data_IF_939807004728
#
_entry.id   IF_939807004728
#
_cell.length_a   1.000
_cell.length_b   1.000
_cell.length_c   1.000
_cell.angle_alpha   90.00
_cell.angle_beta   90.00
_cell.angle_gamma   90.00
#
_symmetry.space_group_name_H-M   'P 1'
#
loop_
_entity.id
_entity.type
_entity.pdbx_description
1 polymer ?
#
# COMPACT_ATOMS: atom_id res chain seq x y z
N UNK A 1 16.75 -6.23 32.27
CA UNK A 1 17.52 -5.70 30.84
C UNK A 1 16.97 -4.31 30.41
N UNK A 2 15.84 -5.30 30.05
CA UNK A 2 15.32 -4.35 29.00
C UNK A 2 14.95 -2.62 29.37
N UNK A 3 14.34 -2.19 30.49
CA UNK A 3 14.20 -0.97 30.89
C UNK A 3 15.38 -0.05 31.26
N UNK A 4 16.54 -0.87 31.30
CA UNK A 4 17.40 -0.33 31.03
C UNK A 4 18.07 0.48 29.89
N UNK A 5 17.66 -0.35 28.83
CA UNK A 5 18.02 -0.06 27.48
C UNK A 5 17.17 1.20 27.01
N UNK A 6 15.78 1.25 26.86
CA UNK A 6 15.08 2.30 26.82
C UNK A 6 15.55 3.42 27.36
N UNK A 7 16.16 3.87 28.44
CA UNK A 7 16.50 5.03 29.16
C UNK A 7 17.74 5.59 28.19
N UNK A 8 18.28 4.34 27.26
CA UNK A 8 20.03 4.68 27.05
C UNK A 8 19.60 5.54 25.44
N UNK A 9 18.49 4.71 24.76
CA UNK A 9 17.69 4.96 23.77
C UNK A 9 17.60 6.36 23.60
N UNK A 10 16.29 7.02 24.55
CA UNK A 10 15.85 8.65 24.86
C UNK A 10 17.21 9.11 24.86
N UNK A 11 18.45 9.09 25.31
CA UNK A 11 19.19 10.02 25.63
C UNK A 11 19.65 10.06 24.55
N UNK A 12 20.52 9.27 23.48
CA UNK A 12 20.76 9.18 22.35
C UNK A 12 19.74 9.57 21.61
N UNK A 13 18.82 10.39 21.49
CA UNK A 13 17.91 10.03 20.61
C UNK A 13 17.16 9.21 19.48
N UNK A 14 17.60 8.15 19.71
CA UNK A 14 17.52 7.25 18.56
C UNK A 14 15.89 7.12 18.58
N UNK A 15 14.94 7.36 19.09
CA UNK A 15 13.70 7.47 18.60
C UNK A 15 13.15 8.57 17.11
N UNK A 16 14.29 10.00 17.30
CA UNK A 16 14.00 10.90 16.42
C UNK A 16 14.49 10.25 15.08
N UNK A 17 15.88 9.38 15.18
CA UNK A 17 16.58 8.62 13.63
C UNK A 17 15.49 8.07 13.08
N UNK A 18 14.72 7.08 14.27
CA UNK A 18 13.94 6.30 13.70
C UNK A 18 12.82 6.65 12.98
N UNK A 19 12.23 7.91 13.63
CA UNK A 19 11.29 8.48 13.03
C UNK A 19 11.79 9.15 11.63
N UNK A 20 12.95 9.84 11.41
CA UNK A 20 13.20 9.90 10.38
C UNK A 20 14.05 9.41 9.34
N UNK A 21 14.04 7.85 9.58
CA UNK A 21 14.32 7.03 8.87
C UNK A 21 12.82 6.47 7.99
N UNK A 22 11.69 6.13 8.93
CA UNK A 22 10.53 5.52 8.65
C UNK A 22 10.47 6.49 7.59
N UNK A 23 10.32 8.00 7.42
CA UNK A 23 9.99 8.82 6.10
C UNK A 23 10.62 8.45 4.72
N UNK A 24 11.95 7.68 4.54
CA UNK A 24 12.09 7.23 3.84
C UNK A 24 11.48 5.61 3.35
N UNK A 25 10.68 4.91 3.40
CA UNK A 25 10.23 4.06 3.85
C UNK A 25 8.52 4.34 3.09
N UNK A 26 8.39 3.44 1.83
CA UNK A 26 7.18 3.88 1.18
C UNK A 26 6.00 3.08 1.80
N UNK A 27 6.22 1.56 2.33
CA UNK A 27 5.46 1.10 2.96
C UNK A 27 5.40 1.23 4.15
N UNK A 28 4.24 0.43 4.87
CA UNK A 28 3.61 0.65 6.41
C UNK A 28 4.81 -0.39 6.80
N UNK A 29 4.67 -1.44 6.60
CA UNK A 29 5.87 -2.83 6.64
C UNK A 29 7.33 -2.29 6.89
N UNK A 30 7.99 -1.40 6.08
CA UNK A 30 9.03 -0.94 5.70
C UNK A 30 9.51 0.14 7.07
N UNK A 31 8.02 1.37 7.06
CA UNK A 31 7.60 1.72 7.90
C UNK A 31 8.02 1.20 9.45
N UNK A 32 6.93 0.40 9.58
CA UNK A 32 7.36 -0.06 11.01
C UNK A 32 8.34 -0.98 11.43
N UNK A 33 9.36 -1.53 10.72
CA UNK A 33 10.47 -2.33 10.59
C UNK A 33 11.60 -0.96 10.87
N UNK A 34 11.58 0.31 10.46
CA UNK A 34 12.38 1.40 10.96
C UNK A 34 11.90 2.01 12.47
N UNK A 35 10.78 2.24 12.52
CA UNK A 35 10.31 2.48 14.00
C UNK A 35 10.73 1.46 14.60
N UNK A 36 10.56 0.17 14.80
CA UNK A 36 10.86 -0.58 15.99
C UNK A 36 12.43 -1.81 15.83
N UNK A 37 13.23 -0.74 15.14
CA UNK A 37 14.51 -1.18 14.52
C UNK A 37 15.24 -1.19 16.22
N UNK A 38 15.93 -2.47 16.23
CA UNK A 38 16.76 -2.97 17.53
C UNK A 38 18.29 -3.32 16.89
N UNK A 39 18.93 -3.04 17.74
CA UNK A 39 20.50 -3.03 17.46
C UNK A 39 20.60 -4.94 17.06
N UNK A 40 21.40 -5.09 16.28
CA UNK A 40 22.15 -6.09 15.76
C UNK A 40 23.20 -6.48 17.14
N UNK A 41 23.22 -8.06 16.92
CA UNK A 41 24.60 -8.42 17.95
C UNK A 41 25.56 -9.28 17.58
N UNK A 42 24.87 -9.46 16.68
CA UNK A 42 26.32 -11.16 15.57
C UNK A 42 26.67 -10.21 14.44
N UNK A 43 27.93 -10.42 14.30
CA UNK A 43 28.72 -9.88 13.39
C UNK A 43 28.58 -9.81 11.96
N UNK A 44 28.04 -10.96 11.79
CA UNK A 44 27.80 -11.53 10.46
C UNK A 44 26.73 -11.12 10.26
N UNK A 45 25.81 -10.92 10.78
CA UNK A 45 24.36 -10.84 10.91
C UNK A 45 24.55 -8.86 10.13
N UNK A 46 25.31 -8.17 11.20
CA UNK A 46 25.50 -6.76 10.97
C UNK A 46 26.45 -6.60 9.38
N UNK A 47 27.56 -7.33 9.40
CA UNK A 47 27.86 -7.29 7.91
C UNK A 47 27.01 -7.74 6.68
N UNK A 48 26.28 -8.77 6.87
CA UNK A 48 25.14 -8.69 6.03
C UNK A 48 24.32 -7.69 5.52
N UNK A 49 23.26 -7.08 6.77
CA UNK A 49 22.92 -6.20 7.25
C UNK A 49 23.53 -4.85 6.11
N UNK A 50 24.86 -4.32 6.31
CA UNK A 50 25.69 -3.34 5.60
C UNK A 50 25.96 -3.88 4.42
N UNK A 51 26.32 -4.70 3.72
CA UNK A 51 26.69 -5.41 2.30
C UNK A 51 24.90 -5.19 1.52
N UNK A 52 23.72 -5.63 2.33
CA UNK A 52 22.47 -5.09 1.59
C UNK A 52 22.45 -3.79 0.87
N UNK A 53 22.51 -2.79 1.99
CA UNK A 53 22.03 -1.49 2.09
C UNK A 53 23.41 -0.51 1.48
N UNK A 54 24.63 -1.45 1.12
CA UNK A 54 25.41 -0.60 0.33
C UNK A 54 25.47 -1.62 -1.16
N UNK A 55 24.91 -2.65 -1.32
CA UNK A 55 23.91 -2.74 -2.48
C UNK A 55 23.14 -2.28 -2.79
N UNK A 56 22.03 -1.92 -1.97
CA UNK A 56 20.86 -0.73 -2.45
C UNK A 56 21.15 0.06 -2.98
N UNK A 57 22.36 1.01 -2.01
CA UNK A 57 23.19 2.18 -2.53
C UNK A 57 23.18 2.35 -4.26
N UNK A 58 23.88 1.31 -4.56
CA UNK A 58 24.91 1.28 -5.72
C UNK A 58 23.16 0.77 -6.76
N UNK A 59 22.38 0.19 -6.40
CA UNK A 59 21.16 -0.01 -7.19
C UNK A 59 20.29 1.30 -7.81
N UNK A 60 20.08 2.00 -6.26
CA UNK A 60 19.39 3.73 -6.53
C UNK A 60 20.24 4.23 -7.88
N UNK A 61 21.75 4.68 -7.70
CA UNK A 61 22.31 5.35 -8.30
C UNK A 61 22.23 4.79 -9.62
N UNK A 62 22.40 3.35 -9.93
CA UNK A 62 22.33 2.94 -11.50
C UNK A 62 21.21 2.86 -11.78
N UNK A 63 19.42 2.56 -11.31
CA UNK A 63 18.13 2.60 -11.73
C UNK A 63 17.22 3.44 -11.14
N UNK A 64 17.84 4.47 -10.09
CA UNK A 64 16.59 4.99 -9.74
C UNK A 64 15.95 4.51 -8.36
N UNK A 65 14.75 4.92 -7.81
CA UNK A 65 14.43 4.11 -6.99
C UNK A 65 13.48 3.01 -7.14
N UNK A 66 13.18 2.30 -6.34
CA UNK A 66 12.21 1.19 -6.57
C UNK A 66 10.53 1.42 -6.69
N UNK A 67 10.11 0.61 -7.43
CA UNK A 67 8.85 0.49 -8.36
C UNK A 67 8.08 0.26 -7.19
N UNK A 68 7.88 0.95 -6.02
CA UNK A 68 7.05 0.18 -5.22
C UNK A 68 6.30 1.37 -4.84
N UNK A 69 4.71 1.22 -4.75
CA UNK A 69 3.66 2.01 -4.11
C UNK A 69 2.96 1.62 -3.02
N UNK A 70 2.51 2.47 -2.04
CA UNK A 70 2.10 1.89 -0.96
C UNK A 70 0.93 0.73 -1.30
N UNK A 71 1.20 -0.61 0.27
CA UNK A 71 0.50 -1.61 0.29
C UNK A 71 -0.44 -1.64 1.63
N UNK A 72 -1.58 -2.19 1.32
CA UNK A 72 -2.51 -2.45 2.05
C UNK A 72 -2.06 -3.26 3.30
N UNK A 73 -2.40 -3.69 4.30
CA UNK A 73 -2.65 -4.96 4.97
C UNK A 73 -3.27 -6.19 4.49
N UNK A 74 -2.88 -7.25 4.06
CA UNK A 74 -3.57 -8.37 3.43
C UNK A 74 -3.98 -9.64 4.49
N UNK A 75 -3.01 -9.21 5.93
CA UNK A 75 -2.81 -10.12 7.20
C UNK A 75 -4.44 -10.72 7.06
N UNK A 76 -5.75 -9.77 6.80
CA UNK A 76 -6.90 -10.35 7.35
C UNK A 76 -7.45 -10.82 6.29
N UNK A 77 -6.88 -10.37 4.83
CA UNK A 77 -8.12 -10.92 3.82
C UNK A 77 -7.60 -12.48 3.66
N UNK A 78 -5.96 -12.90 4.20
CA UNK A 78 -5.37 -14.18 4.32
C UNK A 78 -6.25 -15.41 5.29
N UNK A 79 -6.38 -14.44 6.50
CA UNK A 79 -7.42 -15.42 7.31
C UNK A 79 -9.30 -15.25 6.67
N UNK A 80 -9.13 -14.25 6.46
CA UNK A 80 -10.45 -14.57 5.28
C UNK A 80 -10.75 -15.37 4.76
N UNK A 81 -10.09 -15.86 3.89
CA UNK A 81 -9.61 -16.93 2.45
C UNK A 81 -9.23 -17.98 3.49
N UNK A 82 -8.85 -18.42 4.20
CA UNK A 82 -8.74 -19.43 4.85
C UNK A 82 -9.77 -20.49 5.54
N UNK A 83 -10.80 -19.15 5.97
CA UNK A 83 -11.97 -19.48 6.69
C UNK A 83 -12.90 -19.82 5.40
N UNK A 84 -12.57 -19.73 4.33
CA UNK A 84 -13.57 -19.65 3.26
C UNK A 84 -14.49 -18.99 2.93
N UNK A 85 -14.58 -17.33 3.49
CA UNK A 85 -15.18 -16.41 3.11
C UNK A 85 -14.43 -15.57 1.84
N UNK A 86 -15.14 -15.09 1.01
CA UNK A 86 -14.99 -14.44 -0.15
C UNK A 86 -14.65 -13.21 0.29
N UNK A 87 -13.58 -12.12 -0.66
CA UNK A 87 -12.98 -10.93 -0.95
C UNK A 87 -14.16 -10.06 -1.71
N UNK A 88 -14.03 -9.45 -1.69
CA UNK A 88 -14.72 -8.55 -2.14
C UNK A 88 -13.64 -7.33 -2.97
N UNK A 89 -14.27 -6.78 -3.89
CA UNK A 89 -13.46 -5.93 -5.06
C UNK A 89 -11.68 -5.46 -4.42
N UNK A 90 -12.01 -4.43 -3.57
CA UNK A 90 -10.78 -3.58 -3.61
C UNK A 90 -10.06 -4.90 -2.28
N UNK A 91 -10.71 -5.82 -1.74
CA UNK A 91 -9.20 -6.95 -1.03
C UNK A 91 -8.46 -7.63 -2.32
N UNK A 92 -9.85 -7.69 -3.16
CA UNK A 92 -8.88 -8.54 -4.76
C UNK A 92 -7.58 -7.69 -5.50
N UNK A 93 -8.36 -6.61 -5.63
CA UNK A 93 -7.48 -5.36 -6.18
C UNK A 93 -6.16 -5.39 -5.67
N UNK A 94 -6.28 -5.59 -3.70
CA UNK A 94 -4.79 -5.65 -2.92
C UNK A 94 -4.18 -6.19 -3.24
N UNK A 95 -4.70 -7.28 -3.08
CA UNK A 95 -3.97 -8.51 -3.11
C UNK A 95 -2.84 -9.03 -4.58
N UNK A 96 -3.91 -8.73 -6.00
CA UNK A 96 -3.33 -8.34 -7.10
C UNK A 96 -2.37 -7.17 -7.09
N UNK A 97 -2.32 -6.10 -6.27
CA UNK A 97 -1.44 -5.58 -6.65
C UNK A 97 0.13 -5.70 -5.58
N UNK A 98 0.14 -6.37 -4.38
CA UNK A 98 1.65 -7.45 -4.43
C UNK A 98 1.75 -8.52 -5.35
N UNK A 99 0.84 -8.93 -6.11
CA UNK A 99 1.82 -9.38 -7.14
C UNK A 99 2.24 -8.73 -8.29
N UNK A 100 1.34 -7.35 -8.33
CA UNK A 100 2.18 -6.70 -9.53
C UNK A 100 3.45 -6.53 -9.09
N UNK A 101 3.51 -5.56 -7.88
CA UNK A 101 4.82 -5.18 -6.93
C UNK A 101 5.81 -5.93 -6.66
N UNK A 102 5.45 -7.60 -6.85
CA UNK A 102 6.23 -8.28 -6.45
C UNK A 102 6.88 -9.18 -8.10
N UNK A 103 5.75 -8.67 -9.12
CA UNK A 103 6.50 -8.83 -10.94
C UNK A 103 7.59 -7.51 -11.06
N UNK A 104 7.32 -6.27 -10.38
CA UNK A 104 7.73 -5.01 -10.94
C UNK A 104 9.37 -5.30 -10.17
N UNK A 105 9.45 -5.49 -8.86
CA UNK A 105 10.42 -5.68 -8.64
C UNK A 105 11.22 -6.66 -9.21
N UNK A 106 11.05 -7.45 -9.14
CA UNK A 106 11.81 -8.67 -10.35
C UNK A 106 12.47 -7.90 -11.43
N UNK A 107 11.48 -7.50 -12.06
CA UNK A 107 11.82 -6.73 -13.04
C UNK A 107 13.18 -5.70 -13.26
N UNK A 108 12.69 -4.75 -11.76
CA UNK A 108 13.91 -3.95 -11.93
C UNK A 108 15.43 -4.27 -11.31
N UNK A 109 15.32 -5.61 -10.36
CA UNK A 109 16.50 -6.14 -10.01
C UNK A 109 17.23 -7.28 -11.00
N UNK A 110 16.13 -7.88 -12.01
CA UNK A 110 17.06 -8.77 -13.06
C UNK A 110 17.09 -8.21 -14.18
N UNK A 111 17.00 -6.39 -14.26
CA UNK A 111 17.17 -6.14 -15.62
C UNK A 111 18.68 -6.51 -16.78
N UNK A 112 18.54 -6.79 -17.95
CA UNK A 112 19.97 -6.84 -18.34
C UNK A 112 20.92 -6.17 -18.50
N UNK A 113 20.89 -4.92 -17.32
CA UNK A 113 21.99 -4.04 -16.66
C UNK A 113 22.85 -3.88 -15.74
N UNK A 114 22.74 -5.10 -15.17
CA UNK A 114 23.50 -5.12 -13.96
C UNK A 114 24.57 -6.92 -14.64
N UNK A 115 25.77 -6.93 -13.61
CA UNK A 115 26.36 -7.66 -13.54
C UNK A 115 25.67 -8.22 -11.93
N UNK A 116 25.44 -9.10 -11.68
CA UNK A 116 24.49 -10.46 -10.75
C UNK A 116 25.68 -10.36 -9.94
N UNK A 117 26.84 -10.56 -9.97
CA UNK A 117 27.70 -11.40 -8.71
C UNK A 117 27.88 -10.19 -8.30
N UNK A 118 28.03 -8.59 -8.08
CA UNK A 118 28.17 -7.48 -7.61
C UNK A 118 26.59 -7.59 -6.35
N UNK A 119 25.36 -8.11 -6.56
CA UNK A 119 24.43 -8.44 -5.62
C UNK A 119 24.00 -9.28 -5.10
N UNK A 120 24.58 -10.18 -4.44
CA UNK A 120 25.05 -11.51 -3.65
C UNK A 120 23.98 -11.61 -2.34
N UNK A 121 24.02 -10.44 -1.91
CA UNK A 121 22.98 -9.93 -0.52
C UNK A 121 21.73 -9.70 -0.75
N UNK A 122 21.67 -8.87 -1.81
CA UNK A 122 20.38 -8.62 -2.10
C UNK A 122 19.48 -9.73 -3.06
N UNK A 123 20.02 -10.70 -4.18
CA UNK A 123 19.94 -11.41 -4.78
C UNK A 123 18.41 -12.30 -4.11
N UNK A 124 18.86 -12.52 -2.93
CA UNK A 124 18.12 -13.87 -2.49
C UNK A 124 16.47 -12.97 -2.01
N UNK A 125 16.56 -11.78 -1.60
CA UNK A 125 15.71 -11.55 -1.72
C UNK A 125 14.47 -11.29 -2.84
N UNK A 126 14.92 -10.61 -4.21
CA UNK A 126 14.36 -10.68 -4.89
C UNK A 126 13.82 -11.87 -5.73
N UNK A 127 14.86 -12.82 -5.89
CA UNK A 127 14.75 -14.31 -6.22
C UNK A 127 13.09 -14.95 -5.56
N UNK A 128 13.45 -14.73 -4.61
CA UNK A 128 11.90 -15.51 -3.50
C UNK A 128 10.72 -14.50 -3.87
N UNK A 129 10.56 -13.52 -4.55
CA UNK A 129 9.66 -12.95 -4.69
C UNK A 129 8.68 -13.57 -5.67
N UNK A 130 7.56 -14.36 -5.29
CA UNK A 130 6.50 -14.97 -6.53
C UNK A 130 6.00 -14.16 -7.77
N UNK A 131 5.54 -15.20 -8.33
CA UNK A 131 5.13 -13.93 -9.88
C UNK A 131 4.07 -15.13 -10.37
N UNK A 132 2.68 -14.50 -10.51
CA UNK A 132 1.86 -14.92 -11.65
C UNK A 132 1.05 -14.03 -12.23
N UNK A 133 1.54 -13.53 -13.14
CA UNK A 133 0.70 -12.93 -14.53
C UNK A 133 -0.75 -13.19 -14.41
N UNK A 134 -1.00 -14.45 -14.78
CA UNK A 134 -2.49 -15.06 -14.93
C UNK A 134 -3.39 -14.92 -13.59
N UNK A 135 -2.84 -14.83 -12.05
CA UNK A 135 -3.51 -14.12 -11.55
C UNK A 135 -4.31 -12.93 -11.42
N UNK A 136 -2.84 -11.86 -11.55
CA UNK A 136 -2.91 -10.71 -11.47
C UNK A 136 -3.53 -10.40 -12.70
N UNK A 137 -3.63 -10.61 -13.72
CA UNK A 137 -4.10 -9.88 -15.04
C UNK A 137 -5.77 -10.76 -14.68
N UNK A 138 -6.10 -11.73 -14.43
CA UNK A 138 -7.43 -11.87 -13.61
C UNK A 138 -8.46 -11.47 -13.18
N UNK A 139 -7.49 -10.72 -12.32
CA UNK A 139 -7.93 -9.98 -11.44
C UNK A 139 -8.30 -8.56 -11.87
N UNK A 140 -7.21 -7.74 -12.66
CA UNK A 140 -7.50 -6.73 -13.28
C UNK A 140 -8.43 -6.39 -14.08
N UNK A 141 -8.58 -7.28 -15.03
CA UNK A 141 -9.26 -7.57 -16.03
C UNK A 141 -11.14 -7.57 -15.75
N UNK A 142 -10.78 -8.64 -14.67
CA UNK A 142 -12.47 -8.21 -14.27
C UNK A 142 -12.63 -7.10 -12.94
N UNK A 143 -11.93 -6.67 -12.15
CA UNK A 143 -11.88 -5.16 -11.94
C UNK A 143 -11.92 -3.90 -12.24
N UNK A 144 -12.54 -2.99 -12.18
CA UNK A 144 -12.47 -1.78 -12.65
C UNK A 144 -11.84 -0.86 -11.95
N UNK A 145 -12.67 -0.92 -10.20
CA UNK A 145 -12.42 -0.10 -9.47
C UNK A 145 -12.58 -0.73 -7.44
N UNK A 146 -12.33 -0.24 -6.71
CA UNK A 146 -12.86 -0.85 -5.29
C UNK A 146 -14.25 -1.46 -4.87
N UNK A 147 -15.17 -1.22 -5.92
CA UNK A 147 -16.32 -0.99 -5.95
C UNK A 147 -17.23 -1.93 -6.91
N UNK A 148 -16.33 -2.16 -8.32
CA UNK A 148 -16.82 -2.03 -9.35
C UNK A 148 -16.15 -2.92 -10.63
N UNK A 149 -17.08 -4.45 -10.65
CA UNK A 149 -16.81 -5.32 -11.29
C UNK A 149 -16.93 -4.76 -13.27
N UNK A 150 -16.24 -5.09 -14.10
CA UNK A 150 -16.27 -4.86 -15.83
C UNK A 150 -17.03 -5.96 -16.15
N UNK A 151 -18.04 -5.14 -17.25
CA UNK A 151 -18.82 -6.28 -17.80
C UNK A 151 -18.34 -7.26 -18.41
N UNK A 152 -17.19 -7.49 -18.91
CA UNK A 152 -16.44 -7.66 -19.49
C UNK A 152 -16.00 -9.20 -18.88
N UNK A 153 -16.18 -8.87 -17.45
CA UNK A 153 -15.48 -10.29 -16.40
C UNK A 153 -15.80 -11.31 -16.12
N UNK A 154 -17.51 -11.43 -17.16
CA UNK A 154 -17.80 -12.72 -17.49
C UNK A 154 -19.25 -12.69 -18.59
N UNK A 155 -19.10 -13.18 -19.92
CA UNK A 155 -20.18 -13.42 -21.16
C UNK A 155 -21.26 -12.96 -20.47
N UNK A 156 -21.96 -13.47 -18.92
CA UNK A 156 -23.27 -13.55 -18.74
C UNK A 156 -23.40 -12.98 -17.97
N UNK A 157 -22.39 -11.99 -16.97
CA UNK A 157 -22.44 -10.63 -16.77
C UNK A 157 -22.85 -9.26 -18.10
N UNK A 158 -22.25 -9.44 -18.92
CA UNK A 158 -22.04 -8.69 -20.05
C UNK A 158 -23.57 -8.92 -20.59
N UNK A 159 -24.37 -9.92 -20.66
CA UNK A 159 -25.57 -10.15 -21.67
C UNK A 159 -26.87 -9.71 -20.59
N UNK A 160 -26.44 -10.09 -19.59
CA UNK A 160 -27.63 -9.32 -17.68
C UNK A 160 -27.13 -8.12 -17.92
N UNK A 161 -26.15 -7.08 -18.20
CA UNK A 161 -26.62 -5.62 -18.29
C UNK A 161 -26.66 -5.05 -19.32
N UNK A 162 -26.57 -5.79 -20.43
CA UNK A 162 -26.61 -5.48 -21.39
C UNK A 162 -28.89 -5.36 -21.65
N UNK A 163 -29.09 -6.80 -21.29
CA UNK A 163 -29.94 -7.03 -20.95
C UNK A 163 -31.32 -5.56 -20.55
N UNK A 164 -30.76 -5.55 -18.88
CA UNK A 164 -30.71 -4.13 -18.29
C UNK A 164 -31.07 -2.90 -19.25
N UNK A 165 -29.75 -2.89 -19.72
CA UNK A 165 -29.92 -0.68 -20.93
C UNK A 165 -31.08 -1.30 -21.52
N UNK A 166 -31.22 -2.48 -22.56
CA UNK A 166 -31.93 -2.60 -23.45
C UNK A 166 -33.38 -1.91 -22.60
N UNK A 167 -34.02 -2.52 -21.68
CA UNK A 167 -35.21 -2.63 -20.87
C UNK A 167 -34.98 -1.59 -20.24
N UNK A 168 -34.13 -0.62 -20.02
CA UNK A 168 -34.50 0.92 -19.38
C UNK A 168 -34.59 1.51 -20.57
N UNK A 169 -33.92 1.39 -21.65
CA UNK A 169 -34.06 2.26 -23.21
C UNK A 169 -36.18 1.98 -23.23
N UNK A 170 -36.46 0.86 -23.50
CA UNK A 170 -37.54 0.57 -24.00
C UNK A 170 -38.98 1.19 -22.76
N UNK A 171 -38.59 1.28 -21.32
CA UNK A 171 -39.06 1.95 -20.38
C UNK A 171 -39.09 3.53 -20.55
N UNK A 172 -38.11 4.28 -20.68
CA UNK A 172 -38.15 5.71 -21.63
C UNK A 172 -38.72 5.87 -22.60
N UNK A 173 -38.53 4.54 -23.49
CA UNK A 173 -39.67 5.21 -25.13
C UNK A 173 -41.15 5.35 -24.49
N UNK A 174 -41.38 4.44 -23.70
CA UNK A 174 -42.77 4.39 -23.45
C UNK A 174 -43.25 5.19 -22.41
N UNK A 175 -42.84 5.74 -21.53
CA UNK A 175 -42.85 6.80 -20.69
C UNK A 175 -42.90 8.24 -21.42
N UNK A 176 -42.21 8.38 -22.67
CA UNK A 176 -42.05 9.59 -23.47
C UNK A 176 -42.93 9.96 -23.90
N UNK A 177 -44.43 9.18 -24.08
CA UNK A 177 -45.85 9.30 -24.46
C UNK A 177 -46.64 9.97 -23.24
N UNK A 178 -45.84 10.02 -22.22
CA UNK A 178 -46.65 10.70 -20.63
C UNK A 178 -46.28 11.59 -20.68
N UNK A 179 -44.54 12.35 -20.46
CA UNK A 179 -44.09 13.39 -20.52
C UNK A 179 -44.57 14.73 -20.59
N UNK A 180 -45.29 14.60 -21.72
CA UNK A 180 -45.73 15.85 -22.58
C UNK A 180 -47.19 16.17 -22.39
N UNK A 181 -47.53 15.42 -20.98
CA UNK A 181 -49.06 15.30 -20.67
C UNK A 181 -49.29 16.73 -19.70
N UNK A 182 -50.20 17.24 -19.44
CA UNK A 182 -50.74 18.47 -18.25
C UNK A 182 -51.02 17.81 -17.26
N UNK A 183 -51.10 16.62 -16.72
CA UNK A 183 -51.03 16.37 -15.51
C UNK A 183 -49.24 16.00 -15.08
N UNK A 184 -48.77 15.51 -15.61
CA UNK A 184 -47.23 15.50 -15.23
C UNK A 184 -46.52 16.88 -14.48
N UNK A 185 -45.88 16.57 -13.42
CA UNK A 185 -45.67 17.77 -12.90
C UNK A 185 -43.95 18.39 -13.54
N UNK A 186 -43.15 16.91 -14.23
CA UNK A 186 -42.03 17.58 -14.57
C UNK A 186 -41.71 16.36 -15.33
N UNK A 187 -41.52 16.84 -16.63
CA UNK A 187 -41.34 16.10 -17.89
C UNK A 187 -40.12 15.24 -17.45
N UNK A 188 -39.63 14.32 -16.79
CA UNK A 188 -38.58 13.53 -16.34
C UNK A 188 -39.49 12.26 -15.87
N UNK A 189 -38.49 11.14 -16.40
CA UNK A 189 -38.43 9.59 -15.61
C UNK A 189 -37.69 9.97 -14.84
N UNK A 190 -38.42 9.24 -13.58
CA UNK A 190 -37.22 9.08 -12.26
C UNK A 190 -37.29 7.82 -12.23
N UNK A 191 -36.25 7.31 -10.37
CA UNK A 191 -36.57 6.30 -10.21
C UNK A 191 -36.92 6.71 -8.74
N UNK A 192 -37.41 5.58 -8.07
CA UNK A 192 -38.15 5.49 -6.48
C UNK A 192 -38.53 3.91 -6.74
N UNK A 193 -37.93 3.87 -5.14
CA UNK A 193 -37.81 2.34 -4.54
C UNK A 193 -37.58 1.09 -5.92
N UNK A 194 -36.26 1.71 -6.82
CA UNK A 194 -35.74 1.05 -7.87
C UNK A 194 -36.45 0.62 -8.84
N UNK A 195 -37.86 1.55 -9.40
CA UNK A 195 -38.56 1.53 -10.16
C UNK A 195 -38.70 2.91 -10.88
N UNK A 196 -38.77 2.72 -12.42
CA UNK A 196 -38.82 3.94 -13.08
C UNK A 196 -40.32 4.34 -12.88
N UNK A 197 -40.55 5.56 -12.44
CA UNK A 197 -41.85 6.23 -12.48
C UNK A 197 -41.56 7.36 -13.18
N UNK A 198 -43.19 8.25 -13.16
CA UNK A 198 -43.59 9.48 -13.88
C UNK A 198 -43.79 10.22 -12.24
N UNK A 199 -43.37 11.66 -12.15
CA UNK A 199 -43.37 13.00 -11.39
C UNK A 199 -45.41 12.86 -11.82
N UNK A 200 -46.21 13.07 -11.14
CA UNK A 200 -47.38 13.36 -11.31
C UNK A 200 -48.39 14.32 -10.35
N UNK A 201 -48.82 15.29 -10.64
CA UNK A 201 -49.48 16.09 -9.87
C UNK A 201 -50.71 15.60 -8.98
N UNK A 202 -50.52 15.46 -7.79
CA UNK A 202 -52.02 14.76 -7.11
C UNK A 202 -53.42 15.19 -7.31
N UNK A 203 -53.58 15.83 -7.99
CA UNK A 203 -55.02 16.17 -8.71
C UNK A 203 -55.22 15.30 -9.78
N UNK A 204 -54.39 15.10 -10.80
CA UNK A 204 -54.66 14.17 -11.77
C UNK A 204 -54.50 12.58 -11.39
N UNK A 205 -54.16 12.10 -10.25
CA UNK A 205 -54.14 10.47 -9.71
C UNK A 205 -54.88 9.93 -10.36
N UNK A 206 -56.26 10.17 -10.40
CA UNK A 206 -57.37 8.87 -10.99
C UNK A 206 -57.37 9.00 -12.93
N UNK A 207 -56.30 9.81 -13.44
CA UNK A 207 -56.05 10.23 -15.09
C UNK A 207 -55.00 9.12 -15.48
N UNK A 208 -54.23 8.25 -14.68
CA UNK A 208 -52.85 7.49 -14.79
C UNK A 208 -53.40 5.97 -14.08
N UNK A 209 -53.17 5.31 -14.59
CA UNK A 209 -53.58 4.01 -14.12
C UNK A 209 -51.87 3.64 -14.05
N UNK A 210 -51.72 3.37 -12.43
CA UNK A 210 -50.74 2.67 -11.90
C UNK A 210 -50.82 2.90 -10.71
N UNK A 211 -49.30 1.97 -10.39
CA UNK A 211 -49.20 2.44 -8.43
C UNK A 211 -48.28 3.39 -8.04
N UNK A 212 -48.73 4.11 -6.87
CA UNK A 212 -47.83 4.99 -6.08
C UNK A 212 -46.99 4.34 -5.25
N UNK A 213 -45.56 4.64 -5.79
CA UNK A 213 -43.96 4.33 -4.97
C UNK A 213 -44.07 5.30 -3.73
N UNK A 214 -43.83 6.54 -4.40
CA UNK A 214 -43.74 7.59 -3.35
C UNK A 214 -44.37 8.90 -3.61
N UNK A 215 -44.56 9.55 -2.33
CA UNK A 215 -45.02 11.14 -2.49
C UNK A 215 -44.14 12.29 -1.96
N UNK A 216 -44.13 13.38 -2.85
CA UNK A 216 -43.25 14.28 -2.41
C UNK A 216 -44.11 15.10 -0.99
N UNK A 217 -42.64 15.89 -0.01
CA UNK A 217 -42.57 16.15 1.29
C UNK A 217 -43.72 17.15 1.41
N UNK A 218 -44.45 17.90 0.05
CA UNK A 218 -45.39 18.54 0.02
C UNK A 218 -46.86 18.01 -0.14
N UNK A 219 -46.69 16.75 -0.70
CA UNK A 219 -48.19 16.29 -0.93
C UNK A 219 -48.61 16.27 -2.27
N UNK A 220 -47.70 17.46 -3.46
CA UNK A 220 -48.36 17.74 -4.42
C UNK A 220 -48.09 16.73 -5.66
N UNK A 221 -46.94 16.01 -5.51
CA UNK A 221 -46.19 15.36 -6.60
C UNK A 221 -46.47 13.94 -5.83
N UNK A 222 -47.24 12.90 -6.90
CA UNK A 222 -46.75 11.73 -6.67
C UNK A 222 -46.15 11.11 -7.43
N UNK A 223 -45.37 10.07 -7.40
CA UNK A 223 -44.67 9.63 -8.42
C UNK A 223 -45.23 8.12 -8.63
N UNK A 224 -46.23 7.76 -10.08
CA UNK A 224 -46.67 6.46 -10.50
C UNK A 224 -45.79 5.62 -11.08
N UNK A 225 -45.93 4.60 -10.86
CA UNK A 225 -45.91 3.39 -12.09
C UNK A 225 -46.70 3.16 -12.62
N UNK A 226 -46.92 3.36 -14.04
CA UNK A 226 -48.28 3.49 -14.88
C UNK A 226 -48.01 1.52 -15.08
N UNK A 227 -49.48 0.88 -15.37
CA UNK A 227 -48.96 -0.07 -15.63
C UNK A 227 -48.53 -0.56 -16.93
N UNK A 228 -48.65 0.15 -17.96
CA UNK A 228 -47.50 -0.51 -19.47
C UNK A 228 -45.65 -0.59 -18.88
N UNK A 229 -45.74 0.20 -18.17
CA UNK A 229 -44.32 -0.57 -17.73
C UNK A 229 -44.04 -1.52 -16.67
N UNK A 230 -45.25 -1.75 -15.55
CA UNK A 230 -45.10 -2.55 -14.64
C UNK A 230 -44.20 -3.84 -14.80
N UNK A 231 -44.63 -4.70 -15.63
CA UNK A 231 -43.97 -5.74 -16.24
C UNK A 231 -42.24 -5.16 -16.22
N UNK A 232 -42.14 -4.43 -17.23
CA UNK A 232 -40.18 -3.75 -17.69
C UNK A 232 -39.65 -3.83 -16.45
N UNK A 233 -40.58 -2.99 -15.30
CA UNK A 233 -39.47 -2.55 -14.08
C UNK A 233 -39.15 -3.96 -13.56
N UNK A 234 -40.18 -5.30 -13.62
CA UNK A 234 -40.51 -6.11 -12.35
C UNK A 234 -39.09 -7.18 -13.22
N UNK A 235 -39.15 -7.08 -14.68
CA UNK A 235 -37.66 -7.86 -15.45
C UNK A 235 -36.76 -7.34 -15.01
N UNK A 236 -36.29 -5.78 -14.98
CA UNK A 236 -35.70 -5.40 -14.55
C UNK A 236 -35.18 -5.59 -13.17
N UNK A 237 -35.76 -5.74 -12.06
CA UNK A 237 -35.44 -5.95 -11.13
C UNK A 237 -34.92 -7.64 -11.16
N UNK A 238 -35.40 -8.74 -11.41
CA UNK A 238 -35.11 -9.78 -11.84
C UNK A 238 -33.90 -9.69 -12.22
N UNK A 239 -33.35 -9.30 -13.48
CA UNK A 239 -32.09 -9.05 -14.26
C UNK A 239 -30.65 -8.23 -13.45
N UNK A 240 -31.45 -7.66 -12.17
CA UNK A 240 -30.41 -6.78 -10.85
C UNK A 240 -30.03 -7.89 -10.10
N UNK A 241 -31.25 -8.91 -9.85
CA UNK A 241 -31.16 -10.04 -8.67
C UNK A 241 -29.87 -11.01 -9.63
N UNK A 242 -30.37 -11.09 -10.60
CA UNK A 242 -29.26 -12.25 -11.28
C UNK A 242 -28.12 -11.46 -11.52
N UNK A 243 -27.36 -10.55 -11.59
CA UNK A 243 -26.30 -9.55 -11.62
C UNK A 243 -25.96 -9.44 -10.29
N UNK A 244 -26.81 -9.44 -9.35
CA UNK A 244 -25.85 -9.60 -8.10
C UNK A 244 -25.42 -11.32 -7.86
N UNK A 245 -26.30 -12.11 -8.12
CA UNK A 245 -25.90 -13.59 -7.98
C UNK A 245 -24.61 -14.12 -9.11
N UNK A 246 -24.32 -13.44 -10.24
CA UNK A 246 -23.33 -13.49 -11.25
C UNK A 246 -21.88 -12.68 -10.51
N UNK A 247 -21.86 -11.33 -10.10
CA UNK A 247 -21.04 -10.63 -8.97
C UNK A 247 -20.53 -11.40 -8.01
N UNK A 248 -21.14 -12.05 -7.08
CA UNK A 248 -20.67 -13.03 -6.42
C UNK A 248 -19.93 -14.36 -6.57
N UNK A 249 -20.67 -14.85 -7.89
CA UNK A 249 -19.79 -15.44 -8.27
C UNK A 249 -18.62 -15.66 -9.31
N UNK A 250 -18.29 -14.76 -9.63
CA UNK A 250 -17.00 -13.84 -10.03
C UNK A 250 -15.92 -13.55 -8.86
N UNK A 251 -16.42 -12.74 -8.06
CA UNK A 251 -15.21 -12.71 -6.64
C UNK A 251 -15.46 -14.16 -6.19
N UNK A 252 -16.26 -14.88 -6.28
CA UNK A 252 -15.58 -16.08 -5.56
C UNK A 252 -14.93 -16.89 -6.05
N UNK A 253 -14.98 -16.84 -7.86
CA UNK A 253 -13.94 -17.53 -8.42
C UNK A 253 -12.52 -16.91 -8.20
N UNK A 254 -12.76 -15.59 -8.29
CA UNK A 254 -11.44 -14.88 -8.11
C UNK A 254 -10.64 -15.22 -6.65
N UNK A 255 -11.37 -14.99 -5.43
CA UNK A 255 -10.82 -15.45 -4.54
C UNK A 255 -10.26 -16.73 -4.45
N UNK A 256 -10.78 -17.30 -4.87
CA UNK A 256 -10.08 -19.44 -4.89
C UNK A 256 -8.69 -19.22 -5.76
N UNK A 257 -8.76 -18.38 -6.26
CA UNK A 257 -6.91 -18.20 -6.95
C UNK A 257 -6.32 -17.61 -6.33
N UNK A 258 -6.16 -17.43 -5.24
CA UNK A 258 -5.94 -16.66 -4.39
C UNK A 258 -5.55 -17.87 -3.09
N UNK A 259 -6.54 -19.06 -2.83
CA UNK A 259 -5.92 -20.10 -1.61
C UNK A 259 -5.28 -20.91 -1.98
N UNK A 260 -4.43 -21.39 -3.46
CA UNK A 260 -3.59 -21.88 -3.36
C UNK A 260 -2.29 -21.19 -3.79
N UNK A 261 -1.77 -19.88 -3.16
CA UNK A 261 -1.02 -19.36 -3.15
C UNK A 261 -0.52 -18.11 -1.84
N UNK A 262 -1.33 -18.45 -1.15
CA UNK A 262 -2.12 -17.73 0.26
C UNK A 262 -0.71 -17.83 0.53
N UNK A 263 0.37 -18.74 1.46
CA UNK A 263 1.88 -18.85 2.02
C UNK A 263 2.57 -18.15 1.01
N UNK A 264 2.75 -18.15 -0.77
CA UNK A 264 3.41 -17.47 -1.72
C UNK A 264 3.08 -15.81 -1.25
N UNK A 265 2.36 -15.71 -1.19
CA UNK A 265 1.46 -14.29 -0.98
C UNK A 265 1.68 -13.60 -0.25
N UNK A 266 1.53 -14.23 1.43
CA UNK A 266 2.21 -13.77 2.82
C UNK A 266 3.34 -13.64 2.63
N UNK A 267 4.70 -14.47 2.20
CA UNK A 267 5.92 -14.24 2.40
C UNK A 267 6.23 -13.39 1.32
N UNK A 268 5.62 -12.82 0.05
CA UNK A 268 5.96 -11.77 -0.84
C UNK A 268 5.67 -10.01 0.02
N UNK A 269 4.58 -10.40 0.58
CA UNK A 269 4.44 -9.19 1.37
C UNK A 269 5.36 -8.97 2.27
N UNK A 270 5.52 -9.76 3.25
CA UNK A 270 6.85 -9.75 4.12
C UNK A 270 7.72 -9.24 3.20
N UNK A 271 8.58 -9.66 2.10
CA UNK A 271 9.49 -9.38 1.24
C UNK A 271 9.63 -8.16 1.13
N UNK A 272 8.44 -7.58 0.61
CA UNK A 272 8.24 -6.47 -0.17
C UNK A 272 8.80 -5.63 1.33
N UNK A 273 8.16 -5.27 2.20
CA UNK A 273 8.38 -4.68 3.32
C UNK A 273 10.04 -4.27 3.84
N UNK A 274 10.73 -5.84 3.71
CA UNK A 274 12.49 -5.34 4.19
C UNK A 274 13.05 -5.28 3.01
N UNK A 275 12.53 -5.24 1.73
CA UNK A 275 13.38 -4.90 0.60
C UNK A 275 12.97 -3.18 0.71
N UNK A 276 12.15 -2.78 0.96
CA UNK A 276 11.73 -1.32 1.30
C UNK A 276 12.21 -0.82 2.44
N UNK A 277 12.61 -1.50 3.83
CA UNK A 277 13.40 -1.09 4.93
C UNK A 277 15.18 -1.19 4.72
N UNK A 278 15.62 -1.84 3.07
CA UNK A 278 16.51 -2.09 3.28
C UNK A 278 16.95 -0.24 2.44
N UNK A 279 16.14 -0.57 1.63
CA UNK A 279 16.36 0.79 0.27
C UNK A 279 15.82 1.71 1.53
N UNK A 280 14.76 2.14 2.42
CA UNK A 280 14.93 3.18 3.17
C UNK A 280 16.24 3.57 4.03
N UNK A 281 17.34 2.56 3.90
CA UNK A 281 18.37 3.00 4.88
C UNK A 281 19.04 3.40 4.08
N UNK A 282 18.94 2.95 2.46
CA UNK A 282 20.23 3.10 1.67
C UNK A 282 19.58 4.71 1.38
N UNK A 283 18.44 4.87 1.33
CA UNK A 283 18.38 6.99 0.68
C UNK A 283 18.50 7.49 2.00
N UNK A 284 18.72 7.24 3.52
CA UNK A 284 19.02 8.04 4.57
C UNK A 284 19.96 7.85 4.42
N UNK A 285 21.07 6.65 4.09
CA UNK A 285 22.47 6.72 4.10
C UNK A 285 23.21 7.43 2.75
N UNK A 286 22.52 8.01 1.72
CA UNK A 286 22.27 8.65 0.53
C UNK A 286 22.25 9.97 1.17
N UNK A 287 21.41 10.74 1.72
CA UNK A 287 20.91 11.67 2.00
C UNK A 287 21.81 12.29 3.53
N UNK A 288 22.54 11.95 4.10
CA UNK A 288 23.26 11.70 5.28
C UNK A 288 24.89 11.86 4.40
N UNK A 289 25.14 11.45 3.52
CA UNK A 289 26.75 10.93 2.46
C UNK A 289 27.29 10.03 3.55
N UNK A 290 26.75 8.94 3.77
CA UNK A 290 27.42 8.62 4.82
C UNK A 290 28.25 7.32 4.46
N UNK A 291 29.14 6.28 4.67
CA UNK A 291 30.27 5.56 4.79
C UNK A 291 29.84 4.22 5.29
N UNK A 292 30.20 3.55 4.76
CA UNK A 292 30.24 2.20 5.04
C UNK A 292 31.31 1.72 6.34
N UNK A 293 31.19 1.33 7.39
CA UNK A 293 31.62 0.81 8.61
C UNK A 293 32.58 -0.31 8.01
N UNK A 294 33.38 -0.55 8.99
CA UNK A 294 34.45 -1.24 8.96
C UNK A 294 34.20 -1.97 10.52
N UNK A 295 33.40 -3.35 10.55
CA UNK A 295 33.45 -3.91 11.84
C UNK A 295 34.87 -4.55 12.50
N UNK A 296 35.31 -4.29 13.37
CA UNK A 296 36.80 -4.91 14.21
C UNK A 296 36.07 -6.12 15.38
N UNK A 297 36.88 -6.73 15.70
CA UNK A 297 36.91 -7.32 16.35
C UNK A 297 37.64 -6.78 17.72
N UNK A 298 38.44 -5.75 17.50
CA UNK A 298 39.38 -5.26 18.28
C UNK A 298 38.81 -3.71 18.92
N UNK A 299 38.94 -3.91 20.14
CA UNK A 299 38.79 -2.73 21.29
C UNK A 299 39.10 -1.59 20.46
N UNK A 300 38.53 -1.29 19.82
CA UNK A 300 39.28 0.23 18.89
C UNK A 300 37.94 1.32 18.52
N UNK A 301 38.22 2.33 18.46
CA UNK A 301 37.27 3.01 17.60
C UNK A 301 38.10 4.36 16.88
N UNK A 302 37.39 4.11 15.90
CA UNK A 302 38.04 4.79 14.81
C UNK A 302 37.17 6.26 13.89
N UNK A 303 36.88 6.79 14.39
CA UNK A 303 35.98 7.88 13.74
C UNK A 303 36.39 8.98 12.72
N UNK A 304 36.17 9.13 11.86
CA UNK A 304 37.25 10.19 10.66
C UNK A 304 35.78 11.24 10.07
N UNK A 305 36.24 12.10 10.53
CA UNK A 305 35.69 13.23 10.31
C UNK A 305 33.45 12.93 10.71
N UNK A 306 33.84 12.91 11.41
CA UNK A 306 32.00 12.29 11.86
C UNK A 306 31.12 13.62 12.69
N UNK A 307 29.87 13.27 12.66
CA UNK A 307 29.19 14.29 13.01
C UNK A 307 27.90 12.93 13.41
N UNK A 308 26.67 14.23 14.68
CA UNK A 308 25.93 13.66 14.99
C UNK A 308 25.13 14.09 13.65
N UNK A 309 23.69 13.24 13.60
CA UNK A 309 23.09 12.43 12.45
C UNK A 309 21.91 13.17 12.20
N UNK A 310 21.45 14.35 13.64
CA UNK A 310 21.03 14.86 13.55
C UNK A 310 20.99 15.96 13.54
N UNK A 311 22.32 16.58 13.57
CA UNK A 311 22.91 18.15 13.40
C UNK A 311 22.68 18.13 11.41
N UNK A 312 22.51 19.38 11.54
CA UNK A 312 22.00 20.02 10.13
C UNK A 312 23.48 19.81 9.10
N UNK A 313 23.74 19.40 8.02
CA UNK A 313 25.16 18.52 7.41
C UNK A 313 25.69 19.76 7.23
N UNK A 314 25.26 21.11 6.85
CA UNK A 314 25.79 22.58 6.43
C UNK A 314 26.69 23.24 7.41
N UNK A 315 25.82 22.76 8.73
CA UNK A 315 26.90 23.65 9.60
C UNK A 315 27.21 22.47 10.82
N UNK A 316 27.11 21.34 10.56
CA UNK A 316 27.78 20.64 11.68
C UNK A 316 29.50 20.82 11.48
N UNK A 317 30.23 20.74 12.35
CA UNK A 317 31.20 20.62 12.52
C UNK A 317 31.68 18.72 12.42
N UNK A 318 32.66 18.33 11.68
CA UNK A 318 32.94 17.18 11.88
C UNK A 318 34.51 17.05 13.00
N UNK A 319 34.70 15.98 13.58
CA UNK A 319 35.34 15.65 14.42
C UNK A 319 36.03 14.34 14.07
N UNK A 320 37.54 14.22 14.24
CA UNK A 320 38.11 12.83 14.65
C UNK A 320 37.97 12.08 15.71
N UNK A 321 37.83 11.22 15.86
CA UNK A 321 38.16 10.52 17.16
C UNK A 321 38.45 9.69 17.54
N UNK A 322 39.65 8.86 18.26
CA UNK A 322 40.42 7.65 17.83
C UNK A 322 39.77 7.15 19.46
N UNK A 323 40.40 6.15 19.74
CA UNK A 323 40.36 5.43 21.32
C UNK A 323 40.31 3.72 21.36
N UNK A 324 41.78 2.89 21.88
CA UNK A 324 41.69 1.93 21.90
C UNK A 324 43.19 1.87 21.15
N UNK A 325 43.64 2.10 19.76
CA UNK A 325 44.55 1.91 19.46
C UNK A 325 46.32 2.58 20.46
N UNK A 326 46.39 3.63 20.44
CA UNK A 326 47.26 4.48 21.37
C UNK A 326 47.81 4.41 22.83
N UNK A 327 45.75 4.47 23.25
CA UNK A 327 45.22 5.24 24.53
C UNK A 327 44.04 4.54 24.37
N UNK A 328 43.99 4.28 26.00
CA UNK A 328 42.30 3.54 26.45
C UNK A 328 41.47 4.58 27.28
N UNK A 329 41.87 5.97 27.39
CA UNK A 329 40.78 6.91 27.55
C UNK A 329 41.22 8.12 26.93
N UNK A 330 40.28 8.94 26.47
CA UNK A 330 39.88 10.15 26.25
C UNK A 330 39.42 10.80 26.91
N UNK A 331 39.99 12.15 27.41
CA UNK A 331 39.30 13.26 28.07
C UNK A 331 39.13 14.26 27.18
N UNK A 332 37.45 14.89 27.34
CA UNK A 332 37.05 15.63 26.40
C UNK A 332 37.13 17.06 27.20
N UNK A 333 37.62 17.87 27.30
CA UNK A 333 37.68 19.36 28.13
C UNK A 333 37.24 20.96 27.27
N UNK A 334 36.36 21.50 28.19
CA UNK A 334 36.52 23.06 27.31
C UNK A 334 35.14 23.37 28.37
N UNK A 335 34.13 24.24 27.55
CA UNK A 335 33.10 25.41 27.82
C UNK A 335 31.55 24.30 27.56
N UNK A 336 30.86 24.28 28.44
CA UNK A 336 29.56 23.33 27.97
C UNK A 336 29.15 23.49 26.63
N UNK A 337 29.05 24.90 25.91
CA UNK A 337 28.47 25.58 24.86
C UNK A 337 29.16 24.87 23.54
N UNK A 338 31.16 24.30 24.09
CA UNK A 338 31.71 23.68 22.91
C UNK A 338 31.63 22.52 22.31
N UNK A 339 30.06 21.89 22.17
CA UNK A 339 29.90 20.83 21.66
C UNK A 339 30.21 19.51 22.45
N UNK A 340 30.83 19.29 23.62
CA UNK A 340 31.20 17.99 24.31
C UNK A 340 30.45 17.05 24.48
N UNK A 341 29.25 17.39 24.89
CA UNK A 341 27.85 16.36 24.95
C UNK A 341 27.60 16.17 23.55
N UNK A 342 27.75 16.66 22.49
CA UNK A 342 27.17 16.47 21.38
C UNK A 342 28.30 15.36 20.89
N UNK A 343 29.88 15.59 20.92
CA UNK A 343 30.57 14.78 20.64
C UNK A 343 30.68 13.09 21.54
N UNK A 344 30.17 13.46 23.03
CA UNK A 344 29.81 12.14 23.10
C UNK A 344 28.70 11.59 22.96
N UNK A 345 27.59 12.31 22.65
CA UNK A 345 26.56 11.54 21.91
C UNK A 345 27.20 10.78 20.21
N UNK A 346 27.69 11.14 19.61
CA UNK A 346 28.15 10.85 18.40
C UNK A 346 29.04 9.73 18.58
N UNK A 347 29.84 9.97 19.54
CA UNK A 347 30.83 8.94 19.47
C UNK A 347 29.77 7.60 20.01
N UNK A 348 29.08 7.49 21.43
CA UNK A 348 27.79 6.58 22.07
C UNK A 348 27.09 6.16 20.59
N UNK A 349 26.54 7.09 20.08
CA UNK A 349 25.76 6.60 18.78
C UNK A 349 26.44 5.97 17.40
N UNK A 350 27.28 5.86 16.87
CA UNK A 350 28.59 5.30 16.48
C UNK A 350 28.11 3.92 16.99
N UNK A 351 29.54 3.56 18.62
CA UNK A 351 29.44 2.71 18.87
C UNK A 351 28.56 1.63 19.31
N UNK A 352 27.15 2.19 19.37
CA UNK A 352 26.03 1.67 20.05
C UNK A 352 25.14 1.21 18.57
N UNK A 353 25.11 1.98 17.12
CA UNK A 353 24.37 2.00 16.25
C UNK A 353 24.78 1.82 14.66
N UNK A 354 25.94 1.67 15.05
CA UNK A 354 27.02 1.94 13.71
C UNK A 354 27.13 0.54 13.08
N UNK A 355 26.55 -0.22 13.62
CA UNK A 355 26.36 -1.75 13.32
C UNK A 355 25.00 -1.39 12.20
N UNK A 356 23.92 -1.05 12.70
CA UNK A 356 22.61 -1.29 12.01
C UNK A 356 22.54 0.01 10.51
N UNK A 357 23.12 1.03 11.03
CA UNK A 357 22.92 1.91 10.00
C UNK A 357 22.98 2.32 8.81
N UNK A 358 24.41 1.59 8.68
CA UNK A 358 25.26 1.54 7.59
C UNK A 358 25.80 2.80 7.24
N UNK A 359 26.18 3.97 8.15
CA UNK A 359 26.07 5.14 7.85
C UNK A 359 26.68 5.94 9.13
N UNK A 360 28.03 5.67 9.04
CA UNK A 360 28.45 6.62 9.80
C UNK A 360 28.54 8.38 8.76
N UNK A 361 28.02 9.32 9.63
CA UNK A 361 28.29 11.10 9.06
C UNK A 361 29.85 10.89 9.40
N UNK A 362 30.78 10.08 8.64
CA UNK A 362 32.17 10.07 8.73
C UNK A 362 33.20 9.84 7.37
#
# INVERSE_FOLDING_TARGET
MRFMESKYFEKLEFNKIKEILSKFAVTFLGKDMALFLEPLKNKTEIEKALNQVTEAVTLIYRKGNLPINEIADIKKYLKNLESKNFLNCKQLLDMANILKISNDLKNYFFSKEINMDSFINLEPLFQNLYINPKIQKSVFDSISDENTINDNASPKLKLIRQNIRNKETEIREKLSSFLNKKFVQESIVTIRNDRFVIPVKSEYKTQIKGFVHDVSSSGLTLFIEPISIFELNNEINNLKFEENIEVQEILKKLSLLFLDIIDKLENDFNLIGIIDFIFAKAKYSIFLDANKPEITEEKEIKLLSCYHPLLEKNTAVKNDVYLGENFKSLIITGPNTGGKTVILKTVRFAFSYGNEWNAYTC
#
